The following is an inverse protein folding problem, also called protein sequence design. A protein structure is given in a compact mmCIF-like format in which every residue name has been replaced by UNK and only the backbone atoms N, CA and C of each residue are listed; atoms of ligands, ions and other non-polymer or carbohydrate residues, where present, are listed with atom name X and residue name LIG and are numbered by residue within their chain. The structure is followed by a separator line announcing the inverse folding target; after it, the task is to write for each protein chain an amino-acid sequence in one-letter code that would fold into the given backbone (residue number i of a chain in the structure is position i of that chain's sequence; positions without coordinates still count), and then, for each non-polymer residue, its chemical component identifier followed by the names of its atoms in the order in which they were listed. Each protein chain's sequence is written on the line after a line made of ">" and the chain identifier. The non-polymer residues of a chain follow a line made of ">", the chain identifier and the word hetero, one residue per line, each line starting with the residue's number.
data_IF_194816858154
#
_entry.id   IF_194816858154
#
_cell.length_a   1.000
_cell.length_b   1.000
_cell.length_c   1.000
_cell.angle_alpha   90.00
_cell.angle_beta   90.00
_cell.angle_gamma   90.00
#
_symmetry.space_group_name_H-M   'P 1'
#
loop_
_entity.id
_entity.type
_entity.pdbx_description
1 polymer ?
#
# COMPACT_ATOMS: atom_id res chain seq x y z
N UNK A 1 -8.96 -7.00 -3.42
CA UNK A 1 -7.51 -7.01 -3.25
C UNK A 1 -6.86 -5.86 -4.39
N UNK A 2 -6.12 -5.52 -4.48
CA UNK A 2 -5.80 -4.25 -4.70
C UNK A 2 -5.12 -4.52 -6.25
N UNK A 3 -5.35 -3.45 -7.26
CA UNK A 3 -5.43 -3.91 -8.49
C UNK A 3 -4.04 -3.46 -9.10
N UNK A 4 -3.14 -2.97 -8.29
CA UNK A 4 -1.50 -2.43 -8.40
C UNK A 4 -0.78 -3.20 -7.24
N UNK A 5 0.25 -4.04 -7.67
CA UNK A 5 1.50 -4.42 -6.59
C UNK A 5 2.11 -3.50 -6.55
N UNK A 6 3.22 -3.90 -5.25
CA UNK A 6 3.84 -2.34 -4.79
C UNK A 6 5.57 -2.46 -5.61
N UNK A 7 5.46 -3.70 -6.60
CA UNK A 7 6.12 -3.49 -8.09
C UNK A 7 5.63 -1.91 -8.67
N UNK A 8 4.59 -2.48 -9.36
CA UNK A 8 4.18 -1.06 -9.71
C UNK A 8 3.87 0.25 -9.44
N UNK A 9 4.19 0.11 -8.15
CA UNK A 9 3.74 1.86 -7.33
C UNK A 9 5.19 2.11 -7.46
N UNK A 10 6.60 1.16 -7.45
CA UNK A 10 8.05 1.38 -7.40
C UNK A 10 8.07 2.19 -9.18
N UNK A 11 7.18 1.63 -10.19
CA UNK A 11 8.01 1.74 -11.37
C UNK A 11 7.24 2.49 -12.30
N UNK A 12 5.61 3.49 -11.51
CA UNK A 12 4.87 4.22 -11.81
C UNK A 12 5.02 5.48 -10.76
N UNK A 13 4.94 5.22 -9.57
CA UNK A 13 4.82 6.64 -8.26
C UNK A 13 5.69 6.91 -8.07
N UNK A 14 6.32 6.39 -7.08
CA UNK A 14 7.32 6.86 -5.98
C UNK A 14 8.97 5.74 -6.31
N UNK A 15 9.94 6.73 -6.19
CA UNK A 15 11.61 5.45 -6.02
C UNK A 15 11.28 4.70 -5.04
N UNK A 16 12.42 3.77 -4.98
CA UNK A 16 12.36 2.72 -4.05
C UNK A 16 13.18 3.39 -2.76
N UNK A 17 12.97 3.17 -1.32
CA UNK A 17 13.14 3.53 -0.49
C UNK A 17 12.74 5.49 0.37
N UNK A 18 11.81 6.16 -1.29
CA UNK A 18 11.59 7.22 -0.73
C UNK A 18 10.15 7.00 0.38
N UNK A 19 9.40 6.21 0.64
CA UNK A 19 8.21 5.49 1.60
C UNK A 19 9.38 5.68 3.12
N UNK A 20 9.41 6.54 3.68
CA UNK A 20 10.28 6.28 5.20
C UNK A 20 9.23 5.33 5.74
N UNK A 21 9.89 4.31 6.78
CA UNK A 21 9.18 3.42 8.11
C UNK A 21 9.30 4.46 9.14
N UNK A 22 8.63 5.28 10.29
CA UNK A 22 9.23 6.29 10.49
C UNK A 22 9.20 4.78 12.02
N UNK A 23 10.11 4.59 12.55
CA UNK A 23 10.36 3.90 14.27
C UNK A 23 10.16 4.69 15.28
N UNK A 24 9.33 3.89 16.26
CA UNK A 24 8.60 4.72 17.51
C UNK A 24 9.53 4.58 18.79
N UNK A 25 9.67 5.06 19.52
CA UNK A 25 10.52 4.70 20.95
C UNK A 25 9.00 4.19 21.98
N UNK A 26 9.66 2.68 21.94
CA UNK A 26 8.30 2.07 22.92
C UNK A 26 8.87 2.75 24.22
N UNK A 27 7.92 3.39 25.33
CA UNK A 27 7.78 3.65 26.35
C UNK A 27 7.99 2.91 27.39
N UNK A 28 7.21 1.77 27.66
CA UNK A 28 7.93 1.03 28.84
C UNK A 28 7.65 -0.76 28.41
N UNK A 29 8.30 -1.47 29.08
CA UNK A 29 7.72 -2.96 28.76
C UNK A 29 7.49 -3.73 29.97
N UNK A 30 6.41 -4.49 29.76
CA UNK A 30 5.91 -4.95 31.21
C UNK A 30 6.16 -6.69 30.72
N UNK A 31 6.95 -7.27 31.49
CA UNK A 31 7.58 -8.22 31.40
C UNK A 31 6.28 -9.64 32.22
N UNK A 32 5.18 -8.97 33.31
CA UNK A 32 4.85 -10.12 34.03
C UNK A 32 3.28 -10.37 33.08
N UNK A 33 3.24 -9.13 32.47
CA UNK A 33 1.97 -9.26 31.53
C UNK A 33 2.06 -9.44 29.68
N UNK A 34 3.61 -9.24 28.92
CA UNK A 34 3.95 -9.35 28.15
C UNK A 34 3.49 -8.09 27.46
N UNK A 35 3.24 -6.78 27.90
CA UNK A 35 2.61 -5.44 27.13
C UNK A 35 3.80 -4.80 26.63
N UNK A 36 4.19 -3.94 25.56
CA UNK A 36 4.68 -2.98 25.22
C UNK A 36 3.89 -1.58 25.30
N UNK A 37 4.34 -0.58 25.86
CA UNK A 37 3.79 0.68 26.01
C UNK A 37 3.80 1.58 24.70
N UNK A 38 2.88 2.01 23.89
CA UNK A 38 3.33 3.20 22.90
C UNK A 38 1.69 3.34 22.72
N UNK A 39 1.57 4.89 23.33
CA UNK A 39 0.98 5.56 23.19
C UNK A 39 0.07 5.78 21.60
N UNK A 40 -0.92 5.86 21.45
CA UNK A 40 -1.62 5.49 19.97
C UNK A 40 -0.89 5.29 18.69
N UNK A 41 -0.45 3.81 19.13
CA UNK A 41 -0.04 2.81 18.13
C UNK A 41 -0.64 2.76 17.09
N UNK A 42 -2.17 2.55 16.81
CA UNK A 42 -2.81 2.08 15.93
C UNK A 42 -2.56 1.35 15.32
N UNK A 43 -2.35 0.01 15.88
CA UNK A 43 -2.01 -1.52 15.30
C UNK A 43 -3.38 -2.13 15.44
N UNK A 44 -3.84 -2.79 14.55
CA UNK A 44 -4.23 -3.93 14.41
C UNK A 44 -3.94 -5.10 14.50
N UNK A 45 -4.90 -6.16 15.05
CA UNK A 45 -4.75 -7.92 15.18
C UNK A 45 -4.00 -8.45 14.47
N UNK A 46 -2.82 -8.40 14.08
CA UNK A 46 -1.78 -9.41 12.85
C UNK A 46 -0.83 -8.25 12.25
N UNK A 47 -0.81 -6.88 12.75
CA UNK A 47 0.25 -5.91 11.64
C UNK A 47 1.42 -6.43 11.96
N UNK A 48 2.16 -6.44 10.78
CA UNK A 48 3.73 -6.86 11.08
C UNK A 48 4.31 -5.99 11.50
N UNK A 49 5.01 -6.17 12.63
CA UNK A 49 6.24 -5.00 13.08
C UNK A 49 7.38 -5.78 13.34
N UNK A 50 8.38 -4.85 13.26
CA UNK A 50 9.95 -5.31 14.10
C UNK A 50 10.36 -4.62 14.96
N UNK A 51 11.38 -4.85 15.31
CA UNK A 51 11.74 -4.19 16.07
C UNK A 51 13.60 -4.48 16.04
N UNK A 52 14.00 -2.90 16.69
CA UNK A 52 15.62 -2.76 17.11
C UNK A 52 15.52 -2.06 18.17
N UNK A 53 17.11 -2.38 18.61
CA UNK A 53 17.59 -0.98 20.20
C UNK A 53 18.39 0.05 19.20
N UNK A 54 17.75 1.14 19.70
CA UNK A 54 19.06 2.37 19.69
C UNK A 54 20.08 1.84 19.89
N UNK A 55 21.12 2.92 19.89
CA UNK A 55 22.50 2.67 20.24
C UNK A 55 22.65 2.78 21.88
N UNK A 56 23.41 1.73 22.14
CA UNK A 56 23.33 1.39 23.55
C UNK A 56 22.53 0.78 24.23
N UNK A 57 21.01 0.55 23.36
CA UNK A 57 20.14 0.01 24.19
C UNK A 57 19.96 -1.17 24.10
N UNK A 58 18.73 -2.62 24.29
CA UNK A 58 18.67 -4.15 24.01
C UNK A 58 17.39 -4.22 23.82
N UNK A 59 16.88 -5.36 23.09
CA UNK A 59 15.69 -5.50 23.19
C UNK A 59 15.29 -6.66 24.04
N UNK A 60 14.00 -6.28 24.37
CA UNK A 60 13.20 -7.45 25.41
C UNK A 60 13.48 -9.12 24.81
N UNK A 61 13.73 -9.46 25.90
CA UNK A 61 14.41 -11.31 25.98
C UNK A 61 13.31 -11.50 24.99
N UNK A 62 13.59 -12.28 24.81
CA UNK A 62 12.35 -13.28 23.28
C UNK A 62 12.07 -12.69 22.07
N UNK A 63 12.61 -11.35 21.77
CA UNK A 63 12.72 -10.51 20.74
C UNK A 63 14.10 -10.39 20.37
N UNK A 64 14.21 -10.95 18.87
CA UNK A 64 15.14 -10.38 18.16
C UNK A 64 15.07 -9.58 17.00
N UNK A 65 16.06 -8.44 16.89
CA UNK A 65 16.62 -7.53 15.96
C UNK A 65 16.27 -8.23 14.58
N UNK A 66 15.33 -7.35 14.18
CA UNK A 66 14.93 -7.39 12.39
C UNK A 66 14.06 -8.66 12.23
N UNK A 67 13.36 -9.29 13.53
CA UNK A 67 12.47 -10.20 13.06
C UNK A 67 11.15 -9.67 13.07
N UNK A 68 10.06 -10.31 11.84
CA UNK A 68 8.96 -9.70 12.23
C UNK A 68 8.35 -10.45 13.33
N UNK A 69 6.99 -9.79 13.46
CA UNK A 69 6.59 -10.22 14.98
C UNK A 69 4.97 -9.83 13.93
N UNK A 70 3.98 -10.20 14.85
CA UNK A 70 2.20 -9.45 14.60
C UNK A 70 2.03 -9.09 15.73
N UNK A 71 1.37 -7.73 15.39
CA UNK A 71 1.22 -6.96 16.97
C UNK A 71 -0.50 -7.55 17.53
N UNK A 72 -1.05 -7.51 18.61
CA UNK A 72 -1.80 -8.12 19.46
C UNK A 72 -2.28 -7.30 20.50
N UNK A 73 -3.30 -5.82 19.53
CA UNK A 73 -3.42 -4.50 20.22
C UNK A 73 -4.61 -5.06 21.41
N UNK A 74 -3.89 -4.71 23.04
CA UNK A 74 -4.91 -4.74 23.90
C UNK A 74 -5.66 -3.58 23.91
N UNK A 75 -5.15 -2.36 24.16
CA UNK A 75 -5.96 -0.32 24.27
C UNK A 75 -5.16 -0.02 22.92
N UNK A 76 -5.62 1.25 23.16
CA UNK A 76 -4.82 2.58 22.52
C UNK A 76 -3.84 2.56 22.50
N UNK A 77 -3.35 2.38 24.00
CA UNK A 77 -1.51 2.42 24.42
C UNK A 77 -0.51 1.07 24.76
N UNK A 78 -1.28 0.25 24.72
CA UNK A 78 -0.64 -0.86 25.04
C UNK A 78 -1.07 -1.96 23.90
N UNK A 79 0.05 -2.50 23.52
CA UNK A 79 0.17 -3.77 22.64
C UNK A 79 1.21 -5.45 22.80
N UNK A 80 0.82 -6.26 22.70
CA UNK A 80 1.25 -7.58 23.00
C UNK A 80 2.12 -7.77 21.12
N UNK A 81 2.66 -8.82 21.21
CA UNK A 81 3.47 -9.76 20.13
C UNK A 81 3.09 -10.86 20.02
N UNK A 82 3.25 -11.62 18.98
CA UNK A 82 2.89 -12.39 18.29
C UNK A 82 4.18 -13.70 17.55
N UNK A 83 4.74 -14.84 17.57
CA UNK A 83 5.79 -15.09 16.38
C UNK A 83 4.80 -15.39 14.72
N UNK A 84 3.65 -15.35 15.38
CA UNK A 84 2.92 -15.87 13.76
C UNK A 84 1.77 -15.09 14.22
N UNK A 85 0.85 -14.57 13.03
CA UNK A 85 -0.33 -13.90 12.92
C UNK A 85 -1.84 -14.77 12.89
N UNK A 86 -2.07 -14.24 14.15
CA UNK A 86 -2.91 -14.62 14.98
C UNK A 86 -2.65 -15.70 16.19
N UNK A 87 -1.80 -15.92 16.41
CA UNK A 87 -0.61 -16.25 17.49
C UNK A 87 -0.45 -15.90 18.50
N UNK A 88 -0.21 -16.58 19.84
CA UNK A 88 -0.46 -16.24 21.08
C UNK A 88 0.88 -14.80 21.40
N UNK A 89 0.62 -14.41 22.10
CA UNK A 89 1.69 -13.43 22.85
C UNK A 89 2.69 -14.03 23.14
N UNK A 90 3.74 -13.68 22.76
CA UNK A 90 5.21 -13.65 23.41
C UNK A 90 5.87 -13.51 24.73
N UNK A 91 6.27 -14.64 25.27
CA UNK A 91 6.53 -14.65 26.79
C UNK A 91 7.99 -13.64 26.57
N UNK A 92 8.22 -12.19 27.45
CA UNK A 92 8.79 -10.90 27.19
C UNK A 92 9.52 -11.52 28.75
N UNK A 93 11.10 -12.14 28.56
CA UNK A 93 11.96 -12.27 29.89
C UNK A 93 12.63 -11.30 30.21
N UNK A 94 12.80 -10.24 29.59
CA UNK A 94 13.62 -8.81 30.07
C UNK A 94 12.76 -7.73 29.29
N UNK A 95 12.86 -6.51 30.02
CA UNK A 95 12.59 -5.03 29.39
C UNK A 95 13.20 -4.72 28.28
N UNK A 96 14.30 -4.85 28.40
CA UNK A 96 15.01 -4.19 27.39
C UNK A 96 15.26 -2.52 27.53
N UNK A 97 16.04 -1.77 26.97
CA UNK A 97 16.06 -0.35 26.97
C UNK A 97 16.13 0.19 25.24
N UNK A 98 15.66 1.00 25.29
CA UNK A 98 16.15 2.42 24.18
C UNK A 98 15.26 1.35 22.40
N UNK A 99 14.24 0.72 22.83
CA UNK A 99 13.23 -0.33 21.96
C UNK A 99 12.70 0.83 21.09
N UNK A 100 12.52 0.66 19.39
CA UNK A 100 12.03 1.13 18.69
C UNK A 100 11.26 0.29 17.96
N UNK A 101 10.36 0.09 18.01
CA UNK A 101 9.54 -0.76 16.97
C UNK A 101 9.02 0.56 15.41
N UNK A 102 9.53 -0.49 14.52
CA UNK A 102 9.01 -0.22 13.17
C UNK A 102 7.23 -0.76 12.72
N UNK A 103 6.42 0.12 12.21
CA UNK A 103 5.13 -0.29 11.85
C UNK A 103 5.43 -1.06 10.43
N UNK A 104 4.39 -2.00 10.09
CA UNK A 104 4.08 -2.03 8.40
C UNK A 104 4.35 -0.71 7.33
N UNK A 105 4.72 -1.74 6.77
CA UNK A 105 4.45 -0.48 4.79
C UNK A 105 3.25 -0.12 5.76
N UNK A 106 3.43 1.14 4.36
CA UNK A 106 1.86 1.82 4.27
C UNK A 106 1.94 1.68 2.96
N UNK A 107 2.39 1.26 2.29
CA UNK A 107 2.33 0.95 0.73
C UNK A 107 1.15 0.03 0.25
N UNK A 108 0.76 -1.02 1.18
CA UNK A 108 -0.21 -2.16 1.27
C UNK A 108 -1.96 -1.41 1.16
N UNK A 109 -2.12 -1.19 2.39
CA UNK A 109 -2.79 -0.15 2.37
C UNK A 109 -3.19 1.06 1.87
N UNK A 110 -2.29 1.61 0.53
CA UNK A 110 -2.26 2.89 0.38
C UNK A 110 -2.77 2.14 -1.30
N UNK A 111 -2.52 1.21 -1.43
CA UNK A 111 -2.90 0.15 -2.69
C UNK A 111 -4.08 -0.26 -2.71
N UNK A 112 -4.48 -0.85 -1.72
CA UNK A 112 -5.86 -1.06 -1.12
C UNK A 112 -6.66 -0.10 -1.81
N UNK A 113 -6.33 0.78 -0.57
CA UNK A 113 -6.98 2.39 -0.38
C UNK A 113 -7.54 2.66 -2.19
N UNK A 114 -6.30 3.13 -3.40
CA UNK A 114 -6.51 3.31 -4.00
C UNK A 114 -7.26 2.34 -5.26
N UNK A 115 -7.69 1.03 -4.96
CA UNK A 115 -8.03 0.20 -5.72
C UNK A 115 -9.59 0.59 -5.39
N UNK A 116 -10.18 0.91 -4.17
CA UNK A 116 -11.17 1.19 -3.78
C UNK A 116 -11.91 2.28 -4.24
N UNK A 117 -10.97 3.56 -4.64
CA UNK A 117 -11.42 4.62 -5.49
C UNK A 117 -11.47 4.40 -6.67
N UNK A 118 -10.74 3.33 -7.31
CA UNK A 118 -10.62 3.08 -8.63
C UNK A 118 -12.70 2.62 -9.03
N UNK A 119 -12.59 1.71 -7.96
CA UNK A 119 -13.97 0.65 -8.32
C UNK A 119 -15.45 1.98 -8.13
N UNK A 120 -15.20 3.10 -7.53
CA UNK A 120 -16.27 4.03 -7.35
C UNK A 120 -15.73 5.02 -8.60
N UNK A 121 -14.70 5.53 -9.46
CA UNK A 121 -14.53 5.92 -10.13
C UNK A 121 -15.66 5.19 -11.74
N UNK A 122 -15.06 4.00 -11.73
CA UNK A 122 -15.25 2.87 -12.59
C UNK A 122 -16.44 2.51 -12.65
N UNK A 123 -17.44 2.61 -14.07
CA UNK A 123 -18.83 2.57 -14.70
C UNK A 123 -19.06 1.46 -14.30
N UNK A 124 -20.10 0.90 -13.64
CA UNK A 124 -20.76 -0.57 -13.19
C UNK A 124 -21.02 -1.27 -14.42
N UNK A 125 -20.27 -1.34 -15.52
CA UNK A 125 -20.23 -1.82 -16.65
C UNK A 125 -18.81 -2.84 -16.68
N UNK A 126 -17.94 -1.80 -16.47
CA UNK A 126 -16.78 -2.58 -16.51
C UNK A 126 -15.99 -3.33 -14.94
N UNK A 127 -16.88 -3.03 -13.93
CA UNK A 127 -16.37 -3.96 -12.52
C UNK A 127 -17.24 -5.00 -12.80
N UNK A 128 -16.79 -6.03 -11.68
CA UNK A 128 -15.90 -6.37 -11.63
C UNK A 128 -14.37 -6.62 -12.51
N UNK A 129 -13.44 -6.21 -12.54
CA UNK A 129 -12.15 -5.84 -13.57
C UNK A 129 -11.47 -7.66 -12.62
N UNK A 130 -11.05 -8.45 -13.79
CA UNK A 130 -10.02 -9.80 -13.56
C UNK A 130 -9.09 -9.32 -13.89
N UNK A 131 -7.89 -10.17 -12.75
CA UNK A 131 -6.34 -10.35 -13.55
C UNK A 131 -6.45 -11.08 -14.87
N UNK A 132 -5.60 -10.74 -15.75
CA UNK A 132 -4.74 -9.35 -15.16
C UNK A 132 -5.55 -8.48 -16.00
N UNK A 133 -4.89 -7.12 -15.03
CA UNK A 133 -5.80 -6.05 -15.12
C UNK A 133 -4.90 -5.16 -15.97
N UNK A 134 -5.80 -4.13 -16.16
CA UNK A 134 -5.54 -3.26 -17.85
C UNK A 134 -4.39 -2.17 -17.35
N UNK A 135 -3.23 -1.95 -18.38
CA UNK A 135 -2.07 -1.44 -17.65
C UNK A 135 -2.23 -0.21 -17.23
N UNK A 136 -3.57 0.54 -17.85
CA UNK A 136 -3.90 2.26 -17.16
C UNK A 136 -4.82 2.14 -15.84
N UNK A 137 -5.15 0.92 -15.61
CA UNK A 137 -6.02 1.39 -14.54
C UNK A 137 -4.77 0.46 -13.29
N UNK A 138 -3.90 -0.50 -13.78
CA UNK A 138 -2.59 -0.66 -12.78
C UNK A 138 -1.85 0.79 -12.35
N UNK A 139 -1.16 1.48 -13.37
CA UNK A 139 -0.39 2.75 -13.60
C UNK A 139 -1.58 3.74 -12.38
N UNK A 140 -3.01 3.81 -12.50
CA UNK A 140 -3.94 4.97 -12.09
C UNK A 140 -3.42 4.52 -10.72
N UNK A 141 -4.20 3.10 -10.86
CA UNK A 141 -3.52 2.61 -8.60
C UNK A 141 -2.61 3.09 -8.26
N UNK A 142 -1.19 2.77 -8.77
CA UNK A 142 -0.03 3.00 -8.36
C UNK A 142 0.31 4.26 -8.27
N UNK A 143 0.10 5.36 -8.94
CA UNK A 143 -0.08 7.11 -9.02
C UNK A 143 -1.30 7.56 -7.18
N UNK A 144 -2.24 7.05 -7.55
CA UNK A 144 -3.14 7.56 -6.53
C UNK A 144 -2.24 6.58 -5.14
N UNK A 145 -2.35 5.28 -4.99
CA UNK A 145 -1.37 5.16 -3.47
C UNK A 145 0.32 5.77 -3.60
N UNK A 146 0.69 6.31 -4.70
CA UNK A 146 2.10 6.99 -4.34
C UNK A 146 1.42 8.17 -4.06
N UNK A 147 0.68 9.40 -4.31
CA UNK A 147 -0.07 10.43 -3.57
C UNK A 147 -0.22 10.26 -1.95
N UNK A 148 -1.28 8.82 -1.47
CA UNK A 148 -1.54 9.15 -0.49
C UNK A 148 -0.56 8.32 0.68
N UNK A 149 0.69 7.54 0.31
CA UNK A 149 1.84 7.67 0.72
C UNK A 149 2.57 9.01 0.83
N UNK A 150 2.81 9.54 -0.15
CA UNK A 150 3.40 10.65 0.02
C UNK A 150 3.23 12.15 1.00
N UNK A 151 1.45 11.78 0.61
CA UNK A 151 0.79 13.34 1.49
C UNK A 151 0.64 12.57 3.37
N UNK A 152 1.45 11.72 3.90
CA UNK A 152 0.93 10.92 5.10
C UNK A 152 2.65 11.48 5.80
N UNK A 153 3.23 12.00 5.02
CA UNK A 153 4.62 12.67 5.21
C UNK A 153 4.93 14.25 4.55
N UNK A 154 3.50 14.80 4.05
CA UNK A 154 3.63 16.34 3.55
C UNK A 154 4.59 16.58 2.29
N UNK A 155 4.96 15.61 1.60
CA UNK A 155 5.67 15.35 0.30
C UNK A 155 4.85 15.29 -0.68
N UNK A 156 3.61 15.62 -0.68
CA UNK A 156 2.71 15.62 -1.57
C UNK A 156 2.21 16.67 -2.27
N UNK A 157 3.06 16.98 -3.59
CA UNK A 157 2.67 18.46 -3.92
C UNK A 157 1.26 18.89 -4.69
N UNK A 158 0.60 17.57 -5.50
CA UNK A 158 -0.80 18.19 -5.75
C UNK A 158 -2.07 17.80 -4.53
N UNK A 159 -3.15 18.55 -4.52
CA UNK A 159 -4.02 18.30 -3.80
C UNK A 159 -4.86 16.99 -3.92
N UNK A 160 -5.58 16.55 -2.84
CA UNK A 160 -6.77 15.02 -3.17
C UNK A 160 -7.36 15.32 -4.51
N UNK A 161 -8.25 16.28 -4.21
CA UNK A 161 -9.12 16.81 -5.52
C UNK A 161 -8.62 16.67 -6.95
N UNK A 162 -6.89 17.04 -7.36
CA UNK A 162 -6.62 17.58 -8.25
C UNK A 162 -5.94 16.00 -9.11
N UNK A 163 -5.76 14.98 -7.97
CA UNK A 163 -5.14 14.01 -8.61
C UNK A 163 -6.37 13.09 -8.79
N UNK A 164 -7.29 12.80 -7.87
CA UNK A 164 -8.30 12.07 -8.26
C UNK A 164 -9.03 12.36 -9.32
N UNK A 165 -9.70 13.74 -9.65
CA UNK A 165 -10.09 14.15 -11.20
C UNK A 165 -9.15 13.94 -12.35
N UNK A 166 -8.21 14.01 -12.28
CA UNK A 166 -6.88 13.25 -13.45
C UNK A 166 -7.07 12.01 -13.41
N UNK A 167 -7.16 11.04 -12.30
CA UNK A 167 -7.66 9.64 -12.41
C UNK A 167 -8.67 9.40 -12.58
N UNK A 168 -9.66 10.23 -12.66
CA UNK A 168 -11.56 9.81 -13.20
C UNK A 168 -11.28 10.06 -15.07
N UNK A 169 -10.93 11.19 -15.03
CA UNK A 169 -10.58 11.69 -16.69
C UNK A 169 -9.94 10.40 -17.46
N UNK A 170 -8.74 10.06 -16.94
CA UNK A 170 -8.26 8.89 -17.27
C UNK A 170 -8.82 8.31 -17.59
N UNK A 171 -9.70 7.46 -16.61
CA UNK A 171 -10.63 6.01 -16.55
C UNK A 171 -12.04 5.98 -17.54
N UNK A 172 -12.37 6.91 -17.21
CA UNK A 172 -13.76 7.60 -18.13
C UNK A 172 -13.21 7.54 -19.85
N UNK A 173 -12.04 7.91 -20.09
CA UNK A 173 -11.54 7.73 -21.78
C UNK A 173 -11.17 6.86 -21.82
N UNK A 174 -10.33 5.58 -20.98
CA UNK A 174 -10.55 4.27 -21.42
C UNK A 174 -11.63 3.64 -21.10
N UNK A 175 -12.86 4.02 -20.76
CA UNK A 175 -13.86 3.15 -19.93
C UNK A 175 -14.43 3.07 -21.48
N UNK A 176 -14.78 4.17 -22.31
CA UNK A 176 -15.67 4.27 -23.31
C UNK A 176 -14.87 3.30 -24.62
N UNK A 177 -13.88 3.22 -24.38
CA UNK A 177 -13.29 1.69 -25.32
C UNK A 177 -13.35 0.50 -25.00
N UNK A 178 -13.71 0.24 -23.47
CA UNK A 178 -13.88 -0.54 -23.18
C UNK A 178 -15.42 -1.49 -23.32
N UNK A 179 -14.80 -3.18 -23.57
CA UNK A 179 -15.79 -3.88 -24.23
C UNK A 179 -16.99 -3.62 -22.83
N UNK A 180 -18.49 -3.96 -23.49
CA UNK A 180 -19.55 -4.42 -22.60
C UNK A 180 -19.83 -5.69 -22.44
N UNK A 181 -19.78 -6.27 -21.28
CA UNK A 181 -19.82 -7.47 -20.34
C UNK A 181 -21.43 -7.64 -20.25
N UNK A 182 -21.89 -8.89 -21.25
CA UNK A 182 -23.20 -8.83 -20.70
C UNK A 182 -24.02 -9.96 -21.96
N UNK A 183 -25.22 -10.42 -21.47
CA UNK A 183 -25.87 -11.12 -23.04
C UNK A 183 -26.49 -9.71 -24.31
N UNK A 184 -25.93 -8.40 -23.99
CA UNK A 184 -26.45 -7.72 -24.54
C UNK A 184 -25.12 -6.38 -25.12
N UNK A 185 -24.02 -7.59 -25.17
CA UNK A 185 -22.97 -6.87 -25.05
C UNK A 185 -23.18 -6.55 -27.41
N UNK A 186 -23.09 -5.44 -28.01
CA UNK A 186 -23.27 -5.64 -29.06
C UNK A 186 -21.72 -6.54 -29.75
N UNK A 187 -22.45 -7.38 -30.58
CA UNK A 187 -21.28 -8.43 -31.32
C UNK A 187 -20.64 -7.10 -31.86
N UNK A 188 -19.08 -7.42 -31.69
CA UNK A 188 -18.27 -7.07 -32.05
C UNK A 188 -18.23 -6.57 -33.84
N UNK A 189 -18.35 -5.17 -34.14
CA UNK A 189 -18.23 -4.84 -35.18
C UNK A 189 -17.13 -5.12 -36.08
N UNK A 190 -16.40 -5.41 -36.80
CA UNK A 190 -14.95 -5.79 -37.19
C UNK A 190 -15.05 -4.20 -37.96
N UNK A 191 -14.11 -3.30 -37.62
CA UNK A 191 -14.16 -2.05 -38.31
C UNK A 191 -12.37 -2.74 -38.77
N UNK A 192 -12.40 -3.25 -40.01
CA UNK A 192 -11.44 -3.09 -40.91
C UNK A 192 -10.71 -2.05 -41.14
N UNK A 193 -9.55 -2.14 -40.60
CA UNK A 193 -8.82 -1.13 -41.02
C UNK A 193 -7.20 -1.36 -41.65
N UNK A 194 -7.25 -1.19 -43.12
CA UNK A 194 -5.93 -2.00 -44.01
C UNK A 194 -5.29 -0.61 -43.73
N UNK A 195 -4.07 -1.61 -43.51
CA UNK A 195 -2.40 -1.53 -43.79
C UNK A 195 -1.75 -0.25 -43.33
N UNK A 196 -1.17 0.00 -42.52
CA UNK A 196 0.81 0.32 -42.85
C UNK A 196 1.51 -0.08 -41.58
N UNK A 197 3.04 -0.99 -41.95
CA UNK A 197 4.15 -0.94 -40.99
C UNK A 197 4.14 -0.88 -39.92
N UNK A 198 4.67 -1.95 -39.29
CA UNK A 198 5.39 -1.36 -38.00
C UNK A 198 6.59 -0.28 -37.81
N UNK A 199 5.99 1.16 -37.40
CA UNK A 199 6.96 1.92 -36.79
C UNK A 199 7.82 1.10 -35.55
N UNK A 200 9.07 0.86 -35.70
CA UNK A 200 9.71 -0.17 -34.33
C UNK A 200 10.53 1.21 -33.74
N UNK A 201 9.44 1.69 -32.80
CA UNK A 201 9.76 3.02 -31.90
C UNK A 201 9.33 2.60 -30.34
N UNK A 202 9.95 2.76 -29.35
CA UNK A 202 9.73 2.39 -28.22
C UNK A 202 8.92 3.93 -27.64
N UNK A 203 7.58 3.41 -27.96
CA UNK A 203 6.32 4.71 -27.70
C UNK A 203 6.25 5.00 -25.73
N UNK A 204 6.65 4.52 -24.98
CA UNK A 204 6.48 4.55 -23.43
C UNK A 204 7.72 5.28 -22.85
N UNK A 205 7.63 6.74 -23.02
CA UNK A 205 8.49 6.97 -22.23
C UNK A 205 8.27 8.48 -21.99
N UNK A 206 7.19 9.06 -22.17
CA UNK A 206 6.06 10.21 -22.14
C UNK A 206 4.69 10.66 -21.03
N UNK A 207 4.80 9.73 -21.01
CA UNK A 207 3.61 9.70 -19.45
C UNK A 207 4.23 10.19 -18.23
N UNK A 208 3.94 11.71 -18.36
CA UNK A 208 4.92 12.64 -17.55
C UNK A 208 4.94 12.39 -16.06
N UNK A 209 6.16 12.26 -15.47
CA UNK A 209 6.30 12.10 -13.71
C UNK A 209 5.77 13.30 -13.12
N UNK A 210 5.19 13.67 -12.24
CA UNK A 210 4.51 14.89 -11.43
C UNK A 210 6.07 15.59 -11.80
N UNK A 211 5.49 16.99 -11.70
CA UNK A 211 6.56 17.58 -11.89
C UNK A 211 6.32 18.57 -10.41
#
# INVERSE_FOLDING_TARGET
>A
MAYAVTADLYDHGVPRGSVPRTARLVASVDTATNRLELDGHGFAGGDAVTFRAEGGGSLPGGLTAGVTYYALPVDEAYFQVAATSGGSAIDLTTAGSRILVIPPSPIPAALDWASALIDDMLPAHVVPLTAPYPPIVVMTCAELAAWKVLAQTGAATASLDDVTKAAQERLVLWSKGAPIRGTNAPAAASLATSAAAPRTGSAWSSYGGIR
#
